data_IF_914845705114
#
_entry.id   IF_914845705114
#
_cell.length_a   1.000
_cell.length_b   1.000
_cell.length_c   1.000
_cell.angle_alpha   90.00
_cell.angle_beta   90.00
_cell.angle_gamma   90.00
#
_symmetry.space_group_name_H-M   'P 1'
#
loop_
_entity.id
_entity.type
_entity.pdbx_description
1 polymer ?
#
# COMPACT_ATOMS: atom_id res chain seq x y z
N UNK A 1 -28.80 -1.81 29.59
CA UNK A 1 -27.22 -1.75 29.36
C UNK A 1 -26.95 -1.26 27.94
N UNK A 2 -26.45 0.22 27.79
CA UNK A 2 -26.49 1.12 26.50
C UNK A 2 -24.98 0.69 26.65
N UNK A 3 -24.37 -0.11 25.35
CA UNK A 3 -22.88 -0.18 24.75
C UNK A 3 -22.84 0.60 24.72
N UNK A 4 -21.50 1.37 25.35
CA UNK A 4 -20.62 2.31 25.34
C UNK A 4 -19.76 2.39 23.98
N UNK A 5 -19.81 1.71 23.18
CA UNK A 5 -19.07 1.29 21.96
C UNK A 5 -20.63 1.12 21.10
N UNK A 6 -21.66 1.96 20.45
CA UNK A 6 -22.54 1.36 19.70
C UNK A 6 -21.53 1.93 18.59
N UNK A 7 -20.70 0.77 17.82
CA UNK A 7 -20.07 1.01 16.61
C UNK A 7 -20.73 1.15 15.36
N UNK A 8 -21.98 1.36 15.79
CA UNK A 8 -22.50 1.87 14.17
C UNK A 8 -22.23 3.71 14.29
N UNK A 9 -21.95 4.01 15.23
CA UNK A 9 -21.66 5.94 15.16
C UNK A 9 -19.95 5.97 14.81
N UNK A 10 -19.22 4.90 14.99
CA UNK A 10 -18.04 4.66 14.90
C UNK A 10 -18.04 4.08 12.66
N UNK A 11 -18.67 3.36 12.81
CA UNK A 11 -19.06 3.38 11.18
C UNK A 11 -18.97 4.81 10.27
N UNK A 12 -19.93 5.36 10.43
CA UNK A 12 -20.30 7.11 9.92
C UNK A 12 -18.77 7.67 9.85
N UNK A 13 -18.26 8.04 11.46
CA UNK A 13 -17.22 8.31 11.02
C UNK A 13 -15.86 7.75 10.23
N UNK A 14 -16.14 6.68 9.83
CA UNK A 14 -15.19 6.17 9.19
C UNK A 14 -15.51 6.42 7.40
N UNK A 15 -15.94 6.88 7.42
CA UNK A 15 -16.24 7.64 5.80
C UNK A 15 -15.18 8.96 5.76
N UNK A 16 -15.67 10.02 7.03
CA UNK A 16 -15.13 11.00 7.18
C UNK A 16 -13.79 10.87 7.24
N UNK A 17 -12.97 10.03 7.89
CA UNK A 17 -11.92 9.73 8.12
C UNK A 17 -11.26 9.40 6.37
N UNK A 18 -11.89 8.50 5.83
CA UNK A 18 -11.64 8.30 4.68
C UNK A 18 -11.46 9.57 3.68
N UNK A 19 -12.30 10.38 3.56
CA UNK A 19 -12.48 11.55 2.94
C UNK A 19 -11.12 12.40 3.57
N UNK A 20 -11.03 12.73 4.56
CA UNK A 20 -9.81 13.94 5.13
C UNK A 20 -8.37 13.40 5.10
N UNK A 21 -8.30 11.80 4.57
CA UNK A 21 -7.11 10.96 4.44
C UNK A 21 -7.08 11.25 2.91
N UNK A 22 -7.47 10.86 2.27
CA UNK A 22 -7.49 11.05 0.61
C UNK A 22 -7.37 12.61 0.02
N UNK A 23 -8.21 13.41 1.02
CA UNK A 23 -7.77 14.46 0.54
C UNK A 23 -6.09 15.36 1.16
N UNK A 24 -6.17 14.67 2.39
CA UNK A 24 -4.51 14.99 2.59
C UNK A 24 -3.55 14.80 1.80
N UNK A 25 -3.70 13.29 0.97
CA UNK A 25 -2.63 12.82 0.40
C UNK A 25 -3.08 13.38 -1.08
N UNK A 26 -3.83 13.67 -1.26
CA UNK A 26 -3.71 14.10 -2.74
C UNK A 26 -3.50 15.92 -2.55
N UNK A 27 -3.34 16.34 -1.04
CA UNK A 27 -3.00 17.77 -0.94
C UNK A 27 -1.66 18.04 -0.81
N UNK A 28 -1.12 16.72 -0.40
CA UNK A 28 0.34 16.98 0.05
C UNK A 28 1.02 16.75 -1.39
N UNK A 29 0.73 15.46 -1.90
CA UNK A 29 0.85 15.71 -3.68
C UNK A 29 1.32 16.80 -4.45
N UNK A 30 -0.41 17.53 -4.05
CA UNK A 30 -0.37 18.79 -5.08
C UNK A 30 0.99 19.98 -4.57
N UNK A 31 0.68 19.83 -3.29
CA UNK A 31 1.76 20.58 -2.26
C UNK A 31 3.38 20.74 -2.90
N UNK A 32 3.96 19.04 -3.37
CA UNK A 32 5.29 18.41 -4.20
C UNK A 32 5.34 19.17 -5.05
N UNK A 33 3.87 18.93 -5.91
CA UNK A 33 4.27 18.77 -7.42
C UNK A 33 3.97 20.57 -7.63
N UNK A 34 3.41 21.57 -7.03
CA UNK A 34 2.83 23.09 -7.23
C UNK A 34 2.29 23.25 -8.59
N UNK A 35 1.60 22.29 -9.23
CA UNK A 35 0.77 22.62 -10.48
C UNK A 35 0.28 24.18 -11.07
N UNK A 36 -0.27 24.90 -9.69
CA UNK A 36 -0.47 26.21 -9.66
C UNK A 36 0.23 27.19 -9.00
N UNK A 37 1.57 26.78 -8.81
CA UNK A 37 2.43 27.58 -8.10
C UNK A 37 2.23 27.20 -6.30
N UNK A 38 2.35 28.63 -5.65
CA UNK A 38 2.69 28.59 -4.50
C UNK A 38 1.53 29.18 -3.86
N UNK A 39 0.10 28.66 -4.76
CA UNK A 39 -0.81 29.32 -3.61
C UNK A 39 -1.74 28.11 -3.23
N UNK A 40 -1.64 28.33 -1.31
CA UNK A 40 -1.54 26.85 -1.06
C UNK A 40 -3.29 26.97 -1.29
N UNK A 41 -3.76 28.16 -1.09
CA UNK A 41 -5.09 27.55 -0.87
C UNK A 41 -6.10 27.06 -2.27
N UNK A 42 -5.43 27.55 -2.88
CA UNK A 42 -6.06 26.82 -4.67
C UNK A 42 -5.66 25.19 -4.78
N UNK A 43 -4.22 24.76 -4.18
CA UNK A 43 -4.04 23.86 -3.71
C UNK A 43 -5.23 22.64 -3.15
N UNK A 44 -5.61 23.49 -1.96
CA UNK A 44 -6.04 23.41 -0.91
C UNK A 44 -7.72 22.44 -1.77
N UNK A 45 -8.27 23.04 -2.86
CA UNK A 45 -9.63 23.42 -3.16
C UNK A 45 -9.30 22.33 -4.07
N UNK A 46 -8.42 22.38 -5.07
CA UNK A 46 -8.62 21.26 -5.80
C UNK A 46 -8.56 19.60 -4.93
N UNK A 47 -7.34 19.67 -3.89
CA UNK A 47 -7.38 18.32 -3.58
C UNK A 47 -8.80 18.23 -2.81
N UNK A 48 -9.56 18.93 -2.25
CA UNK A 48 -10.89 18.83 -1.85
C UNK A 48 -11.71 18.46 -2.78
N UNK A 49 -11.65 18.94 -4.02
CA UNK A 49 -12.70 18.62 -4.89
C UNK A 49 -12.06 17.18 -5.70
N UNK A 50 -10.90 16.99 -5.63
CA UNK A 50 -10.57 15.73 -6.15
C UNK A 50 -11.06 14.25 -5.04
N UNK A 51 -11.38 14.86 -3.73
CA UNK A 51 -11.68 14.19 -2.59
C UNK A 51 -13.25 13.72 -2.60
N UNK A 52 -13.96 14.69 -2.83
CA UNK A 52 -14.85 14.61 -3.38
C UNK A 52 -15.18 13.64 -4.42
N UNK A 53 -14.58 13.53 -5.33
CA UNK A 53 -14.97 12.90 -6.59
C UNK A 53 -14.43 11.11 -5.92
N UNK A 54 -13.28 11.28 -5.36
CA UNK A 54 -13.09 10.03 -4.73
C UNK A 54 -13.93 8.56 -3.80
N UNK A 55 -14.86 9.79 -3.27
CA UNK A 55 -15.56 9.23 -2.41
C UNK A 55 -16.77 8.20 -2.76
N UNK A 56 -16.75 9.00 -4.65
CA UNK A 56 -18.20 8.11 -5.19
C UNK A 56 -17.39 6.35 -5.58
N UNK A 57 -16.37 6.11 -5.71
CA UNK A 57 -15.73 4.45 -5.61
C UNK A 57 -15.57 3.62 -4.62
N UNK A 58 -16.36 3.25 -4.11
CA UNK A 58 -16.45 2.32 -2.89
C UNK A 58 -14.90 1.23 -3.35
N UNK A 59 -14.49 1.15 -4.30
CA UNK A 59 -13.06 0.39 -4.06
C UNK A 59 -11.60 1.44 -3.24
N UNK A 60 -12.26 2.36 -3.99
CA UNK A 60 -11.26 3.48 -3.29
C UNK A 60 -11.44 3.68 -1.39
N UNK A 61 -12.57 4.06 -1.28
CA UNK A 61 -13.16 3.87 0.08
C UNK A 61 -12.77 2.42 0.86
N UNK A 62 -12.31 1.31 0.54
CA UNK A 62 -12.43 0.09 0.70
C UNK A 62 -10.31 0.27 0.93
N UNK A 63 -10.15 0.33 -0.21
CA UNK A 63 -8.76 0.18 -0.26
C UNK A 63 -7.80 1.70 1.15
N UNK A 64 -8.60 2.34 1.10
CA UNK A 64 -8.15 3.35 2.32
C UNK A 64 -8.61 3.02 3.68
N UNK A 65 -9.67 2.64 4.01
CA UNK A 65 -9.91 2.02 5.42
C UNK A 65 -8.83 1.00 5.46
N UNK A 66 -8.52 0.20 4.43
CA UNK A 66 -7.70 -0.94 4.76
C UNK A 66 -6.13 -0.41 5.01
N UNK A 67 -5.58 0.94 4.54
CA UNK A 67 -4.51 0.89 4.56
C UNK A 67 -4.27 2.38 6.17
N UNK A 68 -5.26 2.64 6.31
CA UNK A 68 -5.64 3.63 7.59
C UNK A 68 -4.89 3.24 8.82
N UNK A 69 -5.51 2.13 9.26
CA UNK A 69 -5.08 1.52 10.17
C UNK A 69 -3.43 1.16 10.46
N UNK A 70 -2.61 0.77 8.98
CA UNK A 70 -1.37 0.56 9.17
C UNK A 70 -0.84 2.03 9.02
N UNK A 71 -1.31 3.47 8.97
CA UNK A 71 -0.82 4.71 8.90
C UNK A 71 -0.70 5.06 10.65
N UNK A 72 -1.82 4.66 11.22
CA UNK A 72 -2.03 4.60 12.82
C UNK A 72 -0.89 4.09 13.66
N UNK A 73 -0.84 2.81 13.30
CA UNK A 73 0.57 1.97 14.02
C UNK A 73 1.80 2.81 13.56
N UNK A 74 2.21 3.32 12.56
CA UNK A 74 3.25 3.93 12.38
C UNK A 74 3.21 5.01 13.08
N UNK A 75 2.51 5.73 13.08
CA UNK A 75 2.41 6.89 13.55
C UNK A 75 2.32 6.81 15.53
N UNK A 76 1.85 6.13 15.77
CA UNK A 76 1.90 5.51 17.36
C UNK A 76 3.07 5.06 16.88
N UNK A 77 3.81 4.23 16.78
CA UNK A 77 5.47 4.15 16.82
C UNK A 77 6.52 4.54 16.70
N UNK A 78 6.38 5.75 15.45
CA UNK A 78 7.00 6.67 15.52
C UNK A 78 7.16 7.92 16.99
N UNK A 79 5.48 7.93 17.62
CA UNK A 79 5.31 8.62 18.55
C UNK A 79 5.95 7.89 20.11
N UNK A 80 6.27 6.11 20.21
CA UNK A 80 7.10 6.02 21.34
C UNK A 80 7.80 5.86 20.96
N UNK A 81 8.85 6.01 19.57
CA UNK A 81 10.17 5.82 19.22
C UNK A 81 10.80 7.73 19.91
N UNK A 82 10.12 8.54 19.22
CA UNK A 82 10.20 10.01 19.77
C UNK A 82 10.04 9.97 21.62
N UNK A 83 9.27 9.71 22.09
CA UNK A 83 9.48 9.45 23.60
C UNK A 83 10.66 8.80 24.13
N UNK A 84 10.76 7.80 24.00
CA UNK A 84 11.86 6.84 24.10
C UNK A 84 13.30 7.36 23.96
N UNK A 85 13.20 8.49 22.78
CA UNK A 85 14.10 8.92 22.87
C UNK A 85 15.02 9.94 23.42
N UNK A 86 13.51 11.17 23.71
CA UNK A 86 13.55 12.08 24.60
C UNK A 86 13.62 11.51 25.97
N UNK A 87 13.31 10.34 26.90
CA UNK A 87 13.44 9.96 27.96
C UNK A 87 15.00 9.81 28.48
N UNK A 88 15.66 9.25 27.25
CA UNK A 88 17.06 8.81 27.05
C UNK A 88 17.71 10.05 27.32
N UNK A 89 17.44 11.57 27.04
CA UNK A 89 18.36 12.44 26.56
C UNK A 89 18.93 12.30 24.96
N UNK A 90 18.56 11.30 24.59
CA UNK A 90 19.14 11.13 23.14
C UNK A 90 18.56 11.93 22.19
N UNK A 91 19.37 12.65 21.29
CA UNK A 91 18.72 13.21 20.13
C UNK A 91 19.01 12.58 19.09
N UNK A 92 17.51 13.14 18.20
CA UNK A 92 18.18 11.97 17.38
C UNK A 92 18.90 12.90 16.09
N UNK A 93 19.37 11.77 15.07
CA UNK A 93 20.20 12.37 14.32
C UNK A 93 19.17 13.84 12.97
N UNK A 94 20.28 14.70 12.91
CA UNK A 94 19.52 15.85 11.95
C UNK A 94 19.24 15.19 11.29
N UNK A 95 19.73 14.20 10.68
CA UNK A 95 19.37 13.62 9.10
C UNK A 95 18.20 13.00 9.08
N UNK A 96 17.57 12.59 10.38
CA UNK A 96 16.66 11.96 10.33
C UNK A 96 14.86 12.84 10.40
N UNK A 97 15.42 13.93 11.54
CA UNK A 97 14.36 14.79 11.35
C UNK A 97 14.46 15.56 10.39
N UNK A 98 15.10 16.26 9.82
CA UNK A 98 15.01 16.41 8.28
C UNK A 98 13.77 16.39 7.28
N UNK A 99 14.44 14.94 7.16
CA UNK A 99 13.98 13.94 6.15
C UNK A 99 12.93 13.04 6.75
N UNK A 100 12.26 12.95 7.85
CA UNK A 100 11.38 12.85 8.42
C UNK A 100 10.14 12.53 7.69
N UNK A 101 9.49 13.79 6.92
CA UNK A 101 8.41 14.11 6.11
C UNK A 101 8.89 13.60 5.19
N UNK A 102 9.71 12.91 4.10
CA UNK A 102 10.07 12.90 3.35
C UNK A 102 10.09 10.72 3.18
N UNK A 103 10.61 10.58 4.91
CA UNK A 103 10.40 8.67 4.72
C UNK A 103 8.97 8.58 4.87
N UNK A 104 8.11 9.34 5.55
CA UNK A 104 6.94 9.03 6.10
C UNK A 104 5.91 8.97 4.53
N UNK A 105 6.00 10.02 3.76
CA UNK A 105 5.77 10.14 2.23
C UNK A 105 6.07 8.61 1.58
N UNK A 106 7.24 8.30 1.27
CA UNK A 106 7.83 7.38 0.54
C UNK A 106 7.23 6.24 1.00
N UNK A 107 6.77 5.72 2.96
CA UNK A 107 6.38 5.11 3.38
C UNK A 107 5.05 4.59 2.78
N UNK A 108 4.15 5.84 3.09
CA UNK A 108 3.06 6.26 2.84
C UNK A 108 2.48 5.60 1.30
N UNK A 109 3.33 5.96 0.44
CA UNK A 109 3.27 5.29 -1.33
C UNK A 109 3.23 3.97 -1.35
N UNK A 110 4.27 3.31 -0.36
CA UNK A 110 4.54 1.97 -0.43
C UNK A 110 3.41 0.94 0.06
N UNK A 111 2.45 1.66 1.23
CA UNK A 111 1.72 0.97 2.19
C UNK A 111 0.59 1.29 0.86
N UNK A 112 0.29 2.47 0.02
CA UNK A 112 -0.82 2.78 -0.36
C UNK A 112 -0.76 1.36 -2.07
N UNK A 113 0.42 1.70 -2.65
CA UNK A 113 0.63 0.10 -3.23
C UNK A 113 0.19 -0.62 -2.95
N UNK A 114 0.86 -1.40 -1.87
CA UNK A 114 0.41 -2.74 -1.23
C UNK A 114 -0.78 -3.02 -1.39
N UNK A 115 -1.82 -1.77 -0.68
CA UNK A 115 -3.50 -1.99 -0.51
C UNK A 115 -4.06 -1.86 -1.49
N UNK A 116 -3.45 -1.13 -2.95
CA UNK A 116 -3.98 -1.33 -4.29
C UNK A 116 -3.61 -2.47 -4.77
N UNK A 117 -2.28 -3.45 -4.45
CA UNK A 117 -2.00 -4.49 -4.78
C UNK A 117 -3.00 -5.69 -4.48
N UNK A 118 -3.06 -5.69 -3.54
CA UNK A 118 -4.10 -6.57 -2.45
C UNK A 118 -5.52 -6.44 -3.46
N UNK A 119 -6.27 -5.26 -3.51
CA UNK A 119 -7.60 -5.16 -3.88
C UNK A 119 -8.08 -5.29 -5.08
N UNK A 120 -6.62 -4.69 -6.02
CA UNK A 120 -7.02 -4.89 -7.52
C UNK A 120 -6.46 -6.14 -8.10
N UNK A 121 -5.12 -6.96 -7.25
CA UNK A 121 -5.02 -8.00 -7.84
C UNK A 121 -5.79 -9.15 -7.58
N UNK A 122 -6.85 -8.75 -6.68
CA UNK A 122 -7.60 -10.20 -6.83
C UNK A 122 -8.80 -9.91 -7.54
N UNK A 123 -9.60 -8.42 -7.84
CA UNK A 123 -10.21 -8.44 -9.11
C UNK A 123 -9.59 -8.69 -10.43
N UNK A 124 -8.21 -7.92 -10.97
CA UNK A 124 -7.75 -8.79 -12.16
C UNK A 124 -7.59 -10.45 -12.36
N UNK A 125 -7.84 -10.91 -11.47
CA UNK A 125 -7.27 -12.28 -11.16
C UNK A 125 -8.15 -13.14 -11.68
N UNK A 126 -9.44 -13.06 -11.67
CA UNK A 126 -10.37 -13.44 -12.38
C UNK A 126 -10.32 -13.38 -13.84
N UNK A 127 -9.48 -12.67 -14.45
CA UNK A 127 -9.30 -11.97 -16.23
C UNK A 127 -8.12 -12.67 -16.47
N UNK A 128 -6.96 -13.07 -15.43
CA UNK A 128 -5.94 -13.55 -15.93
C UNK A 128 -5.74 -15.12 -16.33
N UNK A 129 -7.12 -15.58 -15.90
CA UNK A 129 -7.62 -17.07 -16.39
C UNK A 129 -8.32 -17.88 -14.73
N UNK A 130 -9.23 -17.60 -15.12
CA UNK A 130 -9.66 -18.62 -14.43
C UNK A 130 -11.30 -19.03 -15.30
N UNK A 131 -11.34 -19.83 -15.95
CA UNK A 131 -12.95 -20.80 -15.79
C UNK A 131 -13.49 -20.66 -14.61
N UNK A 132 -14.38 -20.66 -14.50
CA UNK A 132 -15.38 -20.46 -13.58
C UNK A 132 -15.03 -21.93 -12.64
N UNK A 133 -14.26 -21.97 -11.70
CA UNK A 133 -13.49 -23.18 -10.78
C UNK A 133 -15.18 -22.95 -9.54
N UNK A 134 -15.89 -23.86 -9.89
CA UNK A 134 -16.42 -24.26 -9.22
C UNK A 134 -15.43 -24.62 -7.83
N UNK A 135 -16.24 -24.36 -6.33
CA UNK A 135 -15.10 -24.46 -5.26
C UNK A 135 -15.34 -25.71 -5.05
N UNK A 136 -16.52 -26.78 -5.30
CA UNK A 136 -17.01 -28.11 -5.53
C UNK A 136 -16.12 -28.99 -6.05
N UNK A 137 -15.31 -28.40 -7.27
CA UNK A 137 -14.67 -29.38 -8.12
C UNK A 137 -13.65 -29.17 -8.78
N UNK A 138 -12.32 -28.47 -7.76
CA UNK A 138 -11.11 -28.02 -7.84
C UNK A 138 -10.42 -30.16 -8.22
N UNK A 139 -10.21 -30.24 -9.27
CA UNK A 139 -9.72 -31.21 -9.70
C UNK A 139 -8.22 -31.07 -9.48
N UNK A 140 -7.05 -31.26 -8.22
CA UNK A 140 -6.10 -31.04 -8.16
C UNK A 140 -5.45 -31.50 -8.81
N UNK A 141 -5.17 -30.48 -9.89
CA UNK A 141 -4.79 -30.84 -11.35
C UNK A 141 -3.15 -30.97 -10.81
N UNK A 142 -2.44 -32.44 -10.58
CA UNK A 142 -0.93 -32.57 -10.41
C UNK A 142 -0.34 -31.96 -9.38
N UNK A 143 1.28 -31.97 -8.98
CA UNK A 143 1.65 -31.31 -8.68
C UNK A 143 2.30 -30.22 -9.28
N UNK A 144 2.01 -29.32 -9.35
CA UNK A 144 2.61 -27.94 -10.03
C UNK A 144 1.63 -26.98 -10.32
N UNK A 145 0.34 -27.27 -9.72
CA UNK A 145 -0.79 -26.26 -10.53
C UNK A 145 -0.44 -25.18 -9.35
N UNK A 146 -0.85 -23.52 -10.04
CA UNK A 146 -0.80 -22.53 -9.02
C UNK A 146 -2.19 -22.01 -9.28
N UNK A 147 -3.47 -22.45 -9.40
CA UNK A 147 -4.45 -21.92 -9.46
C UNK A 147 -4.71 -22.69 -8.04
N UNK A 148 -4.91 -21.36 -7.19
CA UNK A 148 -5.98 -21.27 -6.00
C UNK A 148 -6.53 -19.79 -5.96
N UNK A 149 -7.78 -20.02 -4.98
CA UNK A 149 -8.59 -18.90 -4.79
C UNK A 149 -8.21 -17.48 -4.04
N UNK A 150 -6.67 -17.57 -3.97
CA UNK A 150 -6.01 -16.73 -3.39
C UNK A 150 -5.00 -15.64 -3.69
N UNK A 151 -4.63 -14.55 -4.37
CA UNK A 151 -3.61 -13.63 -4.68
C UNK A 151 -2.44 -14.02 -4.26
N UNK A 152 -2.60 -13.89 -3.07
CA UNK A 152 -1.03 -14.35 -1.98
C UNK A 152 -0.77 -15.86 -1.97
N UNK A 153 -1.63 -16.78 -2.52
CA UNK A 153 -0.67 -18.10 -2.84
C UNK A 153 -0.32 -18.42 -3.81
N UNK A 154 -1.25 -18.03 -5.05
CA UNK A 154 -1.24 -17.78 -6.52
C UNK A 154 0.60 -17.33 -6.74
N UNK A 155 0.52 -15.77 -6.33
CA UNK A 155 1.92 -14.82 -6.59
C UNK A 155 3.10 -15.55 -6.07
N UNK A 156 2.83 -16.19 -4.49
CA UNK A 156 3.99 -16.98 -4.09
C UNK A 156 4.14 -18.23 -4.78
N UNK A 157 3.10 -19.26 -5.00
CA UNK A 157 3.18 -20.35 -5.78
C UNK A 157 4.18 -20.20 -7.20
N UNK A 158 3.94 -18.98 -8.07
CA UNK A 158 4.57 -18.57 -8.89
C UNK A 158 5.67 -18.02 -8.68
N UNK A 159 5.76 -17.27 -8.09
CA UNK A 159 7.25 -16.78 -7.38
C UNK A 159 8.14 -17.63 -7.33
N UNK A 160 8.16 -19.14 -6.38
CA UNK A 160 8.62 -20.66 -6.32
C UNK A 160 8.42 -21.54 -7.07
N UNK A 161 7.76 -21.17 -8.13
CA UNK A 161 7.15 -22.18 -9.11
C UNK A 161 8.42 -22.88 -9.87
N UNK A 162 9.11 -23.89 -9.98
CA UNK A 162 10.38 -24.62 -10.17
C UNK A 162 10.80 -23.64 -11.82
N UNK A 163 9.99 -23.97 -12.33
CA UNK A 163 10.12 -23.21 -13.64
C UNK A 163 10.59 -21.68 -13.94
N UNK A 164 10.09 -21.00 -13.08
CA UNK A 164 10.37 -19.32 -13.01
C UNK A 164 11.21 -18.87 -11.92
N UNK A 165 12.03 -20.15 -10.59
CA UNK A 165 13.11 -20.05 -10.13
C UNK A 165 14.18 -20.09 -11.54
N UNK A 166 13.97 -21.33 -12.18
CA UNK A 166 15.29 -21.28 -13.02
C UNK A 166 15.00 -20.46 -14.36
N UNK A 167 14.25 -20.02 -14.72
CA UNK A 167 14.32 -18.50 -15.37
C UNK A 167 15.07 -17.64 -14.77
N UNK A 168 14.53 -17.12 -13.52
CA UNK A 168 15.21 -16.44 -12.59
C UNK A 168 16.78 -16.53 -12.43
N UNK A 169 17.00 -17.90 -12.51
CA UNK A 169 18.56 -18.05 -12.00
C UNK A 169 19.12 -17.70 -12.85
N UNK A 170 18.84 -18.46 -14.44
CA UNK A 170 19.46 -17.85 -15.65
C UNK A 170 19.62 -16.45 -15.72
N UNK A 171 18.87 -15.52 -15.46
CA UNK A 171 18.99 -13.99 -15.40
C UNK A 171 20.21 -13.41 -14.69
N UNK A 172 20.38 -14.12 -13.23
CA UNK A 172 20.73 -13.82 -12.32
C UNK A 172 22.67 -14.27 -12.81
N UNK A 173 22.86 -15.68 -13.32
CA UNK A 173 23.64 -15.96 -13.70
C UNK A 173 24.46 -15.59 -15.09
N UNK A 174 23.24 -14.17 -16.13
CA UNK A 174 23.79 -13.69 -17.31
C UNK A 174 24.41 -12.64 -17.17
N UNK A 175 23.65 -11.83 -15.59
CA UNK A 175 23.80 -10.53 -15.36
C UNK A 175 25.45 -10.49 -14.69
N UNK A 176 25.81 -11.79 -13.75
CA UNK A 176 27.10 -11.50 -13.40
C UNK A 176 28.11 -11.74 -14.59
N UNK A 177 27.78 -13.27 -15.51
CA UNK A 177 28.62 -13.65 -16.85
C UNK A 177 28.91 -11.91 -17.23
N UNK A 178 28.21 -11.14 -17.91
CA UNK A 178 28.04 -9.92 -18.24
C UNK A 178 29.08 -9.07 -17.28
N UNK A 179 28.61 -8.15 -16.01
CA UNK A 179 29.50 -7.46 -15.16
C UNK A 179 30.87 -8.33 -15.34
N UNK A 180 31.23 -9.60 -15.11
CA UNK A 180 32.69 -10.15 -15.44
C UNK A 180 33.12 -9.95 -16.39
N UNK A 181 32.49 -9.89 -17.75
CA UNK A 181 33.41 -9.57 -19.11
C UNK A 181 33.42 -8.01 -18.85
N UNK A 182 32.78 -7.04 -18.21
CA UNK A 182 32.62 -5.91 -18.32
C UNK A 182 33.63 -5.01 -17.13
N UNK A 183 34.00 -5.91 -16.57
CA UNK A 183 35.19 -5.35 -15.83
C UNK A 183 36.70 -5.48 -15.90
N UNK A 184 37.00 -5.98 -16.82
CA UNK A 184 38.12 -6.22 -17.66
C UNK A 184 38.25 -5.36 -18.92
#
# INVERSE_FOLDING_TARGET
MASFFDISLLSHFSDIFVILFVFTGVYAILMVQKPFGDVKGLNALLAFAVAMMLIFSQDVIDIVKETVPWFVMIIIGLMFTLLATKSVGAELPAAIINNLGTYILVFAVILFLISISMKLGQDVGPYLGNETTDSDNVIAGGSGDVASGSFSQNFAATLFHPKVLAMMLIIIVSLFAVLLIGFW
#
